data_IF_141354665475
#
_entry.id   IF_141354665475
#
_cell.length_a   1.000
_cell.length_b   1.000
_cell.length_c   1.000
_cell.angle_alpha   90.00
_cell.angle_beta   90.00
_cell.angle_gamma   90.00
#
_symmetry.space_group_name_H-M   'P 1'
#
loop_
_entity.id
_entity.type
_entity.pdbx_description
1 polymer ?
#
# COMPACT_ATOMS: atom_id res chain seq x y z
N UNK A 1 50.91 -51.26 -30.03
CA UNK A 1 50.69 -50.01 -30.29
C UNK A 1 49.08 -50.41 -30.14
N UNK A 2 48.28 -49.63 -28.59
CA UNK A 2 46.98 -49.75 -28.02
C UNK A 2 46.74 -48.10 -28.64
N UNK A 3 46.13 -47.84 -28.96
CA UNK A 3 44.79 -46.90 -29.60
C UNK A 3 43.57 -46.93 -27.93
N UNK A 4 44.04 -46.49 -27.48
CA UNK A 4 43.00 -46.08 -26.18
C UNK A 4 41.50 -44.46 -26.73
N UNK A 5 40.79 -44.90 -27.46
CA UNK A 5 39.79 -44.31 -27.61
C UNK A 5 39.19 -43.43 -26.48
N UNK A 6 39.56 -42.19 -26.05
CA UNK A 6 38.67 -41.49 -25.13
C UNK A 6 37.53 -41.23 -25.58
N UNK A 7 36.35 -41.48 -25.22
CA UNK A 7 34.91 -40.28 -25.78
C UNK A 7 35.00 -39.61 -24.54
N UNK A 8 34.88 -38.38 -25.01
CA UNK A 8 34.39 -37.47 -24.12
C UNK A 8 32.44 -37.26 -24.14
N UNK A 9 32.54 -37.58 -22.79
CA UNK A 9 31.09 -36.98 -22.81
C UNK A 9 30.78 -35.52 -22.41
N UNK A 10 30.00 -34.65 -23.35
CA UNK A 10 29.80 -33.49 -23.04
C UNK A 10 28.37 -33.21 -21.65
N UNK A 11 28.95 -32.93 -20.73
CA UNK A 11 27.71 -32.69 -19.81
C UNK A 11 27.42 -31.34 -20.14
N UNK A 12 26.00 -31.52 -20.68
CA UNK A 12 25.31 -30.09 -20.79
C UNK A 12 25.11 -29.49 -19.42
N UNK A 13 25.51 -28.93 -18.95
CA UNK A 13 25.29 -27.69 -17.64
C UNK A 13 24.00 -26.96 -18.23
N UNK A 14 22.80 -27.63 -18.07
CA UNK A 14 21.43 -26.45 -18.77
C UNK A 14 22.09 -25.88 -16.65
N UNK A 15 22.21 -24.60 -17.34
CA UNK A 15 22.28 -23.06 -16.55
C UNK A 15 20.58 -23.05 -16.35
N UNK A 16 20.53 -23.64 -14.77
CA UNK A 16 18.99 -22.72 -14.52
C UNK A 16 19.05 -21.18 -13.88
N UNK A 17 18.82 -20.52 -14.93
CA UNK A 17 18.78 -19.38 -14.84
C UNK A 17 17.53 -19.47 -13.62
N UNK A 18 18.12 -18.97 -12.34
CA UNK A 18 16.56 -18.81 -11.47
C UNK A 18 16.14 -17.33 -11.58
N UNK A 19 14.68 -17.56 -12.49
CA UNK A 19 14.21 -16.95 -12.40
C UNK A 19 13.49 -15.77 -11.41
N UNK A 20 14.24 -15.11 -11.02
CA UNK A 20 14.07 -13.86 -9.51
C UNK A 20 12.35 -13.64 -9.78
N UNK A 21 11.73 -13.79 -8.95
CA UNK A 21 10.46 -13.20 -9.56
C UNK A 21 9.95 -12.28 -8.32
N UNK A 22 8.57 -12.41 -7.95
CA UNK A 22 7.88 -11.30 -6.91
C UNK A 22 9.24 -11.71 -5.73
N UNK A 23 9.64 -10.27 -5.22
CA UNK A 23 10.96 -10.09 -4.18
C UNK A 23 10.70 -9.16 -3.59
N UNK A 24 11.40 -8.78 -2.22
CA UNK A 24 11.45 -8.19 -1.01
C UNK A 24 12.51 -7.26 -1.02
N UNK A 25 13.38 -7.34 -2.31
CA UNK A 25 14.83 -7.07 -2.49
C UNK A 25 14.61 -4.92 -2.84
N UNK A 26 15.33 -4.88 -2.10
CA UNK A 26 15.98 -3.00 -1.79
C UNK A 26 17.01 -2.93 -1.32
N UNK A 27 16.97 -1.57 -1.52
CA UNK A 27 18.50 -0.56 -0.95
C UNK A 27 18.14 -0.96 0.80
N UNK A 28 19.07 -0.42 1.58
CA UNK A 28 20.04 -0.75 2.12
C UNK A 28 18.95 0.59 3.17
N UNK A 29 18.20 1.47 2.31
CA UNK A 29 17.58 2.40 3.40
C UNK A 29 16.55 2.32 3.09
N UNK A 30 15.93 0.85 2.81
CA UNK A 30 14.58 0.51 2.90
C UNK A 30 14.46 -0.32 3.78
N UNK A 31 15.07 0.62 5.18
CA UNK A 31 14.99 -0.04 6.61
C UNK A 31 14.51 1.20 7.63
N UNK A 32 13.49 0.91 8.57
CA UNK A 32 13.18 1.99 9.28
C UNK A 32 11.69 2.96 9.25
N UNK A 33 10.96 2.42 7.96
CA UNK A 33 9.52 3.32 7.93
C UNK A 33 8.85 2.52 7.46
N UNK A 34 8.35 1.87 8.11
CA UNK A 34 7.06 0.39 7.86
C UNK A 34 5.56 0.93 7.18
N UNK A 35 5.38 2.71 7.00
CA UNK A 35 4.60 3.37 6.75
C UNK A 35 3.95 3.75 5.10
N UNK A 36 5.57 3.67 4.60
CA UNK A 36 5.99 4.34 3.54
C UNK A 36 5.18 3.85 2.26
N UNK A 37 5.38 2.29 2.13
CA UNK A 37 4.63 1.50 1.18
C UNK A 37 3.29 1.52 0.76
N UNK A 38 2.36 1.41 2.28
CA UNK A 38 0.93 2.06 2.16
C UNK A 38 0.76 3.19 2.08
N UNK A 39 1.24 4.19 2.05
CA UNK A 39 1.15 5.72 1.29
C UNK A 39 1.59 5.69 0.14
N UNK A 40 2.57 5.10 -0.60
CA UNK A 40 2.78 5.31 -1.70
C UNK A 40 1.49 4.42 -2.33
N UNK A 41 1.19 3.87 -2.07
CA UNK A 41 -0.39 2.80 -2.48
C UNK A 41 -1.36 3.49 -2.57
N UNK A 42 -1.67 4.23 -1.68
CA UNK A 42 -2.24 5.02 -1.51
C UNK A 42 -2.47 6.40 -2.31
N UNK A 43 -1.20 7.01 -2.67
CA UNK A 43 -0.94 7.84 -3.35
C UNK A 43 -1.35 7.36 -5.34
N UNK A 44 -0.42 7.03 -5.53
CA UNK A 44 -0.66 6.06 -6.64
C UNK A 44 -2.48 5.72 -6.85
N UNK A 45 -3.34 5.19 -5.75
CA UNK A 45 -4.32 5.55 -6.13
C UNK A 45 -5.13 6.93 -6.35
N UNK A 46 -4.58 7.77 -6.24
CA UNK A 46 -5.30 8.62 -6.62
C UNK A 46 -4.82 9.54 -7.88
N UNK A 47 -3.59 9.00 -8.89
CA UNK A 47 -3.60 8.97 -9.91
C UNK A 47 -4.75 9.09 -11.04
N UNK A 48 -4.71 10.29 -12.02
CA UNK A 48 -5.69 9.43 -12.75
C UNK A 48 -5.64 8.38 -13.51
N UNK A 49 -6.73 7.54 -14.23
CA UNK A 49 -7.44 6.09 -14.37
C UNK A 49 -7.09 6.55 -15.59
N UNK A 50 -6.57 7.02 -16.35
CA UNK A 50 -6.17 7.30 -18.31
C UNK A 50 -4.60 7.25 -18.11
N UNK A 51 -3.48 7.79 -16.87
CA UNK A 51 -2.29 7.65 -16.90
C UNK A 51 -1.67 6.45 -16.99
N UNK A 52 -0.72 6.56 -18.11
CA UNK A 52 0.42 5.25 -18.60
C UNK A 52 1.54 5.68 -17.72
N UNK A 53 2.17 4.36 -17.49
CA UNK A 53 3.46 4.69 -16.53
C UNK A 53 4.48 4.43 -17.59
N UNK A 54 5.66 4.48 -18.37
CA UNK A 54 6.57 4.05 -19.30
C UNK A 54 7.87 3.40 -18.31
N UNK A 55 8.79 2.75 -18.89
CA UNK A 55 10.20 2.87 -18.33
C UNK A 55 10.66 3.72 -18.04
N UNK A 56 11.34 3.61 -16.45
CA UNK A 56 11.77 4.69 -15.76
C UNK A 56 11.33 5.98 -15.30
N UNK A 57 9.81 6.01 -15.65
CA UNK A 57 8.89 6.69 -15.28
C UNK A 57 8.83 6.43 -13.67
N UNK A 58 8.76 7.43 -12.78
CA UNK A 58 8.59 7.68 -10.96
C UNK A 58 7.23 7.78 -10.87
N UNK A 59 6.37 6.53 -10.46
CA UNK A 59 5.03 6.57 -10.61
C UNK A 59 4.42 7.42 -9.27
N UNK A 60 5.02 7.30 -8.43
CA UNK A 60 5.33 7.93 -7.21
C UNK A 60 6.56 8.02 -5.88
N UNK A 61 6.12 8.68 -5.25
CA UNK A 61 7.52 8.83 -4.23
C UNK A 61 6.96 9.45 -2.69
N UNK A 62 7.08 8.46 -1.92
CA UNK A 62 7.23 9.32 -0.03
C UNK A 62 8.31 9.36 0.37
N UNK A 63 8.76 10.50 0.84
CA UNK A 63 9.63 10.82 1.84
C UNK A 63 10.00 10.48 2.77
N UNK A 64 10.88 9.90 3.30
CA UNK A 64 11.23 8.64 4.43
C UNK A 64 12.15 9.41 5.47
N UNK A 65 12.62 10.19 5.10
CA UNK A 65 12.82 11.15 6.49
C UNK A 65 13.33 12.17 5.88
N UNK A 66 12.93 13.66 6.92
CA UNK A 66 13.18 15.04 7.13
C UNK A 66 15.15 15.16 7.13
N UNK A 67 15.76 14.20 6.39
CA UNK A 67 17.37 14.37 6.68
C UNK A 67 17.68 15.17 5.13
N UNK A 68 19.01 15.81 5.43
CA UNK A 68 19.31 16.67 4.16
C UNK A 68 19.49 16.22 2.94
N UNK A 69 19.42 14.82 2.51
CA UNK A 69 19.76 14.30 1.17
C UNK A 69 18.34 14.22 0.82
N UNK A 70 16.94 13.77 0.89
CA UNK A 70 15.42 13.79 0.97
C UNK A 70 15.26 12.47 -0.01
N UNK A 71 15.65 11.67 1.16
CA UNK A 71 15.62 10.25 0.33
C UNK A 71 13.62 9.92 0.46
N UNK A 72 13.60 9.07 -0.43
CA UNK A 72 12.04 8.69 -0.96
C UNK A 72 12.05 7.46 -1.09
N UNK A 73 11.10 6.76 -0.88
CA UNK A 73 10.40 5.36 -1.48
C UNK A 73 9.42 5.68 -2.72
N UNK A 74 10.28 4.87 -3.88
CA UNK A 74 9.40 5.63 -5.23
C UNK A 74 9.00 4.13 -5.78
N UNK A 75 7.89 4.10 -6.14
CA UNK A 75 7.72 3.24 -7.23
C UNK A 75 7.64 3.63 -8.49
N UNK A 76 8.41 2.82 -10.03
CA UNK A 76 9.16 3.06 -10.94
C UNK A 76 8.83 1.49 -11.99
N UNK A 77 8.67 1.51 -12.96
CA UNK A 77 9.11 0.63 -14.02
C UNK A 77 10.69 0.95 -14.21
N UNK A 78 11.30 -0.34 -14.16
CA UNK A 78 12.53 -0.86 -15.09
C UNK A 78 12.73 -2.44 -15.66
N UNK A 79 13.47 -2.40 -17.18
CA UNK A 79 13.00 -3.20 -17.83
C UNK A 79 11.85 -4.08 -19.13
N UNK A 80 11.50 -2.47 -18.72
CA UNK A 80 9.93 -2.97 -19.58
C UNK A 80 10.28 -2.14 -20.94
N UNK A 81 10.80 -2.23 -21.59
CA UNK A 81 11.69 -1.24 -22.96
C UNK A 81 10.32 -0.27 -23.70
N UNK A 82 9.83 -0.35 -24.57
CA UNK A 82 9.32 0.67 -25.02
C UNK A 82 7.31 0.27 -24.41
N UNK A 83 7.50 -0.83 -23.46
CA UNK A 83 6.14 -0.82 -23.00
C UNK A 83 5.29 0.26 -22.24
N UNK A 84 3.95 0.08 -21.70
CA UNK A 84 3.35 1.09 -20.89
C UNK A 84 2.70 0.21 -19.70
N UNK A 85 2.34 0.73 -18.43
CA UNK A 85 1.75 -0.14 -17.80
C UNK A 85 0.03 1.31 -17.54
N UNK A 86 -0.75 0.94 -16.95
CA UNK A 86 -2.33 1.40 -16.59
C UNK A 86 -1.87 1.84 -15.50
N UNK A 87 -2.84 2.57 -14.64
CA UNK A 87 -2.60 2.63 -13.54
C UNK A 87 -3.31 1.75 -12.67
N UNK A 88 -4.08 0.70 -13.46
CA UNK A 88 -5.16 -0.41 -12.73
C UNK A 88 -3.62 -1.49 -12.30
N UNK A 89 -3.28 -1.96 -14.27
CA UNK A 89 -2.22 -2.75 -13.90
C UNK A 89 -1.37 -2.45 -12.84
N UNK A 90 -0.91 -0.99 -12.77
CA UNK A 90 0.28 -0.86 -11.50
C UNK A 90 -0.30 -0.88 -10.05
N UNK A 91 -1.40 -0.77 -9.81
CA UNK A 91 -2.23 -1.06 -8.62
C UNK A 91 -1.92 -2.76 -8.25
N UNK A 92 -2.38 -3.78 -9.48
CA UNK A 92 -2.42 -4.63 -9.10
C UNK A 92 -0.81 -5.33 -8.99
N UNK A 93 0.23 -4.90 -9.65
CA UNK A 93 1.67 -5.28 -8.90
C UNK A 93 2.18 -4.73 -7.80
N UNK A 94 1.56 -3.83 -7.20
CA UNK A 94 1.95 -3.13 -5.98
C UNK A 94 1.30 -4.09 -4.91
N UNK A 95 -0.06 -4.47 -5.40
CA UNK A 95 -0.95 -5.42 -4.74
C UNK A 95 0.23 -7.03 -3.91
N UNK A 96 0.42 -7.12 -4.93
CA UNK A 96 1.30 -8.64 -5.52
C UNK A 96 2.35 -8.35 -4.93
N UNK A 97 3.22 -7.21 -4.78
CA UNK A 97 4.22 -7.29 -3.45
C UNK A 97 4.12 -6.79 -2.06
N UNK A 98 2.73 -6.39 -1.79
CA UNK A 98 2.30 -6.60 -0.39
C UNK A 98 1.89 -7.74 -0.07
N UNK A 99 0.91 -8.41 -1.45
CA UNK A 99 0.79 -9.67 -0.61
C UNK A 99 1.72 -10.72 -0.82
N UNK A 100 3.24 -10.64 -1.06
CA UNK A 100 4.15 -11.72 -1.21
C UNK A 100 4.87 -10.89 0.05
N UNK A 101 4.49 -10.01 1.19
CA UNK A 101 4.61 -9.61 2.38
C UNK A 101 5.88 -8.94 2.81
N UNK A 102 6.08 -8.26 1.27
CA UNK A 102 7.13 -7.15 1.40
C UNK A 102 6.59 -5.88 2.42
N UNK A 103 7.54 -5.35 3.27
CA UNK A 103 7.02 -4.53 4.22
C UNK A 103 7.59 -3.07 3.59
N UNK A 104 8.73 -2.66 2.59
CA UNK A 104 8.50 -1.43 2.46
C UNK A 104 8.99 -1.46 0.55
N UNK A 105 10.19 -2.52 0.36
CA UNK A 105 10.43 -2.10 -0.96
C UNK A 105 10.41 -3.75 -1.64
N UNK A 106 10.37 -3.95 -2.76
CA UNK A 106 10.10 -4.73 -3.43
C UNK A 106 10.04 -4.62 -4.93
N UNK A 107 10.29 -5.98 -5.67
CA UNK A 107 9.81 -5.93 -7.31
C UNK A 107 8.91 -7.23 -7.53
N UNK A 108 8.19 -7.12 -8.63
CA UNK A 108 7.33 -7.92 -9.08
C UNK A 108 7.57 -7.74 -11.20
N UNK A 109 7.69 -9.03 -11.35
CA UNK A 109 7.51 -9.07 -12.93
C UNK A 109 6.59 -8.82 -13.42
N UNK A 110 6.73 -7.88 -14.76
CA UNK A 110 5.46 -7.46 -15.35
C UNK A 110 5.54 -8.57 -16.59
N UNK A 111 6.00 -9.28 -16.54
CA UNK A 111 6.14 -10.62 -18.00
C UNK A 111 5.44 -11.83 -17.13
N UNK A 112 4.82 -12.54 -18.02
CA UNK A 112 4.66 -14.11 -17.56
C UNK A 112 5.97 -14.96 -18.05
N UNK A 113 6.23 -16.04 -16.97
CA UNK A 113 7.53 -16.43 -16.16
C UNK A 113 8.90 -15.89 -15.51
N UNK A 114 7.83 -15.03 -14.62
CA UNK A 114 8.49 -14.93 -13.30
C UNK A 114 9.54 -14.04 -12.84
N UNK A 115 10.17 -13.70 -13.91
CA UNK A 115 11.65 -13.24 -14.13
C UNK A 115 12.00 -11.92 -14.16
N UNK A 116 11.95 -10.84 -13.22
CA UNK A 116 12.05 -9.65 -13.08
C UNK A 116 13.22 -8.90 -13.90
N UNK A 117 14.25 -9.56 -14.55
CA UNK A 117 15.44 -9.33 -15.53
C UNK A 117 14.12 -9.30 -16.65
N UNK A 118 13.26 -9.62 -16.78
CA UNK A 118 12.73 -9.41 -18.41
C UNK A 118 11.82 -8.06 -18.27
N UNK A 119 11.67 -7.41 -16.76
CA UNK A 119 10.81 -6.09 -17.07
C UNK A 119 10.08 -6.38 -15.56
N UNK A 120 10.13 -5.48 -14.74
CA UNK A 120 9.47 -5.37 -13.27
C UNK A 120 8.40 -3.80 -13.09
N UNK A 121 8.06 -4.01 -12.04
CA UNK A 121 7.45 -3.23 -11.34
C UNK A 121 8.56 -2.63 -9.80
N UNK A 122 9.42 -1.51 -9.31
CA UNK A 122 10.06 -1.61 -8.40
C UNK A 122 9.77 -0.96 -7.33
N UNK A 123 9.85 -1.32 -5.92
CA UNK A 123 8.87 -0.07 -5.32
C UNK A 123 10.74 0.09 -4.68
N UNK A 124 11.08 0.96 -4.34
CA UNK A 124 12.92 0.97 -3.78
C UNK A 124 13.52 2.71 -3.26
N UNK A 125 14.56 2.36 -2.34
CA UNK A 125 14.94 4.08 -1.84
C UNK A 125 15.77 4.88 -3.38
N UNK A 126 15.05 5.79 -3.27
CA UNK A 126 15.90 6.56 -4.68
C UNK A 126 16.22 7.77 -3.69
N UNK A 127 17.71 8.37 -4.00
CA UNK A 127 18.24 9.60 -3.56
C UNK A 127 18.11 10.81 -4.29
N UNK A 128 17.58 12.20 -3.84
CA UNK A 128 17.47 12.88 -4.66
C UNK A 128 16.01 12.62 -5.69
N UNK A 129 14.91 12.35 -5.52
CA UNK A 129 13.61 12.10 -7.00
C UNK A 129 13.70 13.30 -7.72
N UNK A 130 13.76 13.65 -8.96
CA UNK A 130 13.48 14.84 -9.63
C UNK A 130 12.45 15.65 -8.57
N UNK A 131 12.34 16.80 -8.55
CA UNK A 131 10.75 17.58 -8.37
C UNK A 131 9.38 16.91 -8.80
N UNK A 132 9.93 16.29 -10.33
CA UNK A 132 8.88 15.87 -11.37
C UNK A 132 8.34 14.95 -10.99
N UNK A 133 8.90 13.99 -10.20
CA UNK A 133 8.54 12.68 -9.94
C UNK A 133 7.53 12.31 -8.21
N UNK A 134 7.40 13.36 -7.83
CA UNK A 134 6.31 13.18 -6.26
C UNK A 134 5.23 13.99 -7.17
N UNK A 135 4.14 12.98 -7.12
CA UNK A 135 2.49 13.80 -6.59
C UNK A 135 2.80 15.07 -5.73
N UNK A 136 3.13 15.59 -5.89
CA UNK A 136 3.22 17.10 -4.53
C UNK A 136 2.34 16.17 -3.97
N UNK A 137 2.24 16.58 -2.75
CA UNK A 137 1.74 16.03 -1.85
C UNK A 137 0.53 17.06 -1.88
N UNK A 138 -0.71 16.14 -1.27
CA UNK A 138 -1.94 16.92 -2.16
C UNK A 138 -2.28 18.24 -0.87
N UNK A 139 -1.76 19.23 -0.98
CA UNK A 139 -2.13 20.05 -1.25
C UNK A 139 -2.34 20.74 -2.67
N UNK A 140 -3.63 20.11 -3.30
CA UNK A 140 -3.84 20.15 -4.36
C UNK A 140 -4.85 21.96 -4.60
N UNK A 141 -3.97 22.43 -4.46
CA UNK A 141 -4.62 23.99 -5.18
C UNK A 141 -5.11 23.72 -6.81
N UNK A 142 -5.95 22.77 -7.06
CA UNK A 142 -6.64 23.10 -8.55
C UNK A 142 -7.34 24.37 -8.37
N UNK A 143 -6.54 26.16 -8.92
CA UNK A 143 -7.25 27.02 -9.43
C UNK A 143 -7.92 26.82 -10.64
N UNK A 144 -9.34 26.28 -10.00
CA UNK A 144 -10.71 26.67 -10.79
C UNK A 144 -11.71 27.62 -9.91
N UNK A 145 -11.87 28.47 -10.90
CA UNK A 145 -12.49 29.08 -10.38
C UNK A 145 -13.71 29.13 -9.98
N UNK A 146 -14.25 29.69 -8.58
CA UNK A 146 -15.90 29.54 -7.60
C UNK A 146 -15.47 28.90 -6.24
N UNK A 147 -15.63 29.72 -5.42
CA UNK A 147 -15.19 30.00 -4.11
C UNK A 147 -16.10 28.86 -3.73
N UNK A 148 -16.18 27.52 -3.18
CA UNK A 148 -16.30 26.94 -2.42
C UNK A 148 -14.74 25.71 -2.26
N UNK A 149 -14.20 26.02 -1.05
CA UNK A 149 -13.42 24.53 -0.49
C UNK A 149 -13.71 23.26 0.17
N UNK A 150 -13.98 22.28 -0.93
CA UNK A 150 -14.38 21.23 -0.85
C UNK A 150 -12.93 20.17 -0.39
N UNK A 151 -12.45 20.08 1.21
CA UNK A 151 -11.60 19.71 1.63
C UNK A 151 -11.60 17.48 1.11
N UNK A 152 -10.89 17.75 0.35
CA UNK A 152 -10.72 16.11 -0.03
C UNK A 152 -10.14 15.79 1.17
N UNK A 153 -10.71 15.00 2.04
CA UNK A 153 -9.59 13.92 2.86
C UNK A 153 -9.17 12.60 2.68
N UNK A 154 -7.90 12.86 2.61
CA UNK A 154 -7.67 11.36 2.41
C UNK A 154 -7.27 10.11 3.59
N UNK A 155 -6.53 9.42 3.45
CA UNK A 155 -6.42 8.78 4.70
C UNK A 155 -5.59 9.32 5.95
N UNK A 156 -6.73 9.26 7.00
CA UNK A 156 -6.40 10.64 8.07
C UNK A 156 -6.25 9.78 9.60
N UNK A 157 -5.85 10.26 10.09
CA UNK A 157 -6.32 9.45 11.90
C UNK A 157 -7.25 10.72 13.22
N UNK A 158 -7.60 10.70 12.36
CA UNK A 158 -9.49 11.69 12.88
C UNK A 158 -10.28 10.55 13.66
N UNK A 159 -11.07 11.20 14.47
CA UNK A 159 -11.54 9.45 15.30
C UNK A 159 -12.43 11.14 16.62
N UNK A 160 -13.27 10.27 16.81
CA UNK A 160 -14.09 11.47 18.54
C UNK A 160 -12.98 11.40 19.24
N UNK A 161 -13.84 12.59 20.38
CA UNK A 161 -12.59 12.65 21.06
C UNK A 161 -12.16 11.67 22.50
N UNK A 162 -12.91 10.54 22.36
CA UNK A 162 -12.68 9.60 23.04
C UNK A 162 -11.26 8.39 22.31
N UNK A 163 -10.92 9.05 21.09
CA UNK A 163 -9.79 8.21 20.11
C UNK A 163 -8.55 8.79 20.88
N UNK A 164 -8.32 10.04 22.05
CA UNK A 164 -7.25 10.63 22.29
C UNK A 164 -7.63 10.25 24.29
N UNK A 165 -8.59 9.16 24.33
CA UNK A 165 -7.86 9.17 26.07
C UNK A 165 -8.14 7.65 26.15
N UNK A 166 -6.83 7.37 26.75
CA UNK A 166 -6.29 5.91 27.48
C UNK A 166 -7.56 5.83 28.27
N UNK A 167 -7.30 3.82 28.39
CA UNK A 167 -8.48 3.51 29.33
C UNK A 167 -7.81 4.01 30.71
N UNK A 168 -9.29 4.36 31.60
CA UNK A 168 -9.41 4.63 32.68
C UNK A 168 -8.81 3.70 33.81
N UNK A 169 -7.85 2.98 33.99
CA UNK A 169 -7.57 2.00 35.00
C UNK A 169 -7.64 0.49 34.48
N UNK A 170 -6.64 -0.38 34.44
CA UNK A 170 -6.27 -1.87 33.87
C UNK A 170 -7.13 -1.70 32.70
N UNK A 171 -8.51 -1.34 32.50
CA UNK A 171 -8.97 -2.03 30.84
C UNK A 171 -8.05 -1.18 29.56
N UNK A 172 -7.87 -1.92 28.96
CA UNK A 172 -6.96 -2.34 27.21
C UNK A 172 -7.56 -1.14 26.76
N UNK A 173 -6.59 -0.03 26.62
CA UNK A 173 -6.41 1.31 25.49
C UNK A 173 -7.10 0.67 23.92
N UNK A 174 -8.17 0.67 23.95
CA UNK A 174 -8.56 0.51 22.56
C UNK A 174 -7.74 0.48 21.50
N UNK A 175 -7.11 -0.67 21.13
CA UNK A 175 -5.74 0.07 19.98
C UNK A 175 -6.79 -0.39 18.37
N UNK A 176 -6.25 0.42 17.61
CA UNK A 176 -6.75 0.50 15.94
C UNK A 176 -5.99 -1.16 15.45
N UNK A 177 -4.93 -1.61 16.33
CA UNK A 177 -4.33 -2.63 16.12
C UNK A 177 -5.36 -4.05 16.99
N UNK A 178 -5.75 -4.01 17.63
CA UNK A 178 -6.73 -4.72 18.23
C UNK A 178 -7.73 -5.04 18.01
N UNK A 179 -8.61 -4.10 17.04
CA UNK A 179 -9.55 -3.83 16.24
C UNK A 179 -8.88 -4.54 15.05
N UNK A 180 -7.91 -4.05 14.75
CA UNK A 180 -7.65 -4.78 13.25
C UNK A 180 -7.61 -6.32 13.36
N UNK A 181 -7.06 -6.94 14.83
CA UNK A 181 -6.83 -8.16 14.66
C UNK A 181 -7.93 -9.05 15.02
N UNK A 182 -9.19 -8.10 15.61
CA UNK A 182 -10.36 -8.66 15.98
C UNK A 182 -11.52 -9.16 14.61
N UNK A 183 -11.30 -8.39 13.70
CA UNK A 183 -11.47 -8.35 12.28
C UNK A 183 -11.14 -9.72 11.81
N UNK A 184 -9.72 -10.04 11.87
CA UNK A 184 -8.67 -10.94 11.28
C UNK A 184 -8.96 -12.74 11.86
N UNK A 185 -9.68 -12.21 13.07
CA UNK A 185 -10.22 -13.42 13.76
C UNK A 185 -11.56 -13.76 13.60
N UNK A 186 -12.27 -13.02 12.84
CA UNK A 186 -13.86 -13.39 12.66
C UNK A 186 -14.15 -13.91 11.16
N UNK A 187 -15.00 -14.10 11.28
CA UNK A 187 -15.71 -15.19 10.06
C UNK A 187 -15.75 -14.21 8.89
N UNK A 188 -15.57 -15.47 7.90
CA UNK A 188 -15.67 -14.80 6.84
C UNK A 188 -17.03 -13.77 5.97
N UNK A 189 -16.92 -12.71 5.27
CA UNK A 189 -17.89 -12.05 5.41
C UNK A 189 -17.91 -10.62 4.21
N UNK A 190 -18.93 -10.27 3.77
CA UNK A 190 -19.24 -8.90 3.35
C UNK A 190 -19.98 -8.00 3.39
N UNK A 191 -18.87 -6.78 3.89
CA UNK A 191 -19.55 -5.95 4.66
C UNK A 191 -20.03 -4.74 4.13
N UNK A 192 -21.42 -4.57 4.02
CA UNK A 192 -21.33 -3.19 3.38
C UNK A 192 -21.80 -2.07 4.29
N UNK A 193 -22.68 -1.04 3.57
CA UNK A 193 -22.37 0.35 4.42
C UNK A 193 -23.12 0.31 5.65
N UNK A 194 -22.26 0.48 6.67
CA UNK A 194 -23.13 0.78 8.44
C UNK A 194 -22.81 -0.48 8.69
N UNK A 195 -22.31 -1.41 8.31
CA UNK A 195 -21.81 -2.57 9.02
C UNK A 195 -20.68 -2.33 9.96
N UNK A 196 -20.88 -3.11 11.25
CA UNK A 196 -19.80 -2.90 12.35
C UNK A 196 -19.13 -4.51 11.85
N UNK A 197 -17.82 -4.29 11.24
CA UNK A 197 -16.90 -5.74 11.04
C UNK A 197 -16.44 -6.17 12.26
N UNK A 198 -15.84 -5.25 13.53
CA UNK A 198 -15.79 -5.96 14.39
C UNK A 198 -15.48 -4.54 15.03
N UNK A 199 -16.03 -5.06 16.91
CA UNK A 199 -16.04 -3.71 17.76
C UNK A 199 -15.11 -4.58 19.12
N UNK A 200 -14.28 -3.60 19.71
CA UNK A 200 -13.78 -4.25 20.46
C UNK A 200 -14.19 -3.45 22.19
N UNK A 201 -14.28 -3.79 22.85
CA UNK A 201 -15.05 -3.24 24.39
C UNK A 201 -14.53 -2.39 24.86
N UNK A 202 -14.93 -1.32 25.39
CA UNK A 202 -13.89 -0.12 26.18
C UNK A 202 -15.05 0.57 27.19
N UNK A 203 -14.58 0.83 28.16
CA UNK A 203 -15.08 1.71 29.52
C UNK A 203 -16.50 2.28 29.17
N UNK A 204 -16.89 2.91 28.04
CA UNK A 204 -17.78 3.92 27.64
C UNK A 204 -18.55 3.70 26.62
N UNK A 205 -18.52 2.45 25.67
CA UNK A 205 -18.94 2.15 24.45
C UNK A 205 -17.82 0.89 23.83
N UNK A 206 -18.16 1.07 22.47
CA UNK A 206 -16.98 0.58 21.72
C UNK A 206 -16.42 1.19 20.40
N UNK A 207 -15.16 0.35 20.36
CA UNK A 207 -14.14 0.84 19.36
C UNK A 207 -14.85 -0.34 18.15
N UNK A 208 -14.89 0.41 17.38
CA UNK A 208 -15.53 -0.35 15.78
C UNK A 208 -14.97 0.43 14.68
N UNK A 209 -15.07 -1.07 14.03
CA UNK A 209 -14.14 -0.78 12.56
C UNK A 209 -16.13 -0.72 11.76
N UNK A 210 -16.12 0.14 10.94
CA UNK A 210 -16.91 0.22 9.79
C UNK A 210 -17.06 0.60 8.59
N UNK A 211 -17.36 0.30 7.50
CA UNK A 211 -18.03 1.05 6.36
C UNK A 211 -19.15 2.28 6.49
N UNK A 212 -18.58 3.64 5.59
CA UNK A 212 -19.43 4.42 5.70
C UNK A 212 -19.58 5.48 4.37
N UNK A 213 -20.65 5.79 3.83
CA UNK A 213 -20.55 6.52 2.41
C UNK A 213 -20.57 5.41 1.46
N UNK A 214 -20.67 3.91 1.54
CA UNK A 214 -19.94 3.41 0.76
C UNK A 214 -21.42 2.75 -0.59
N UNK A 215 -22.31 3.02 0.12
CA UNK A 215 -24.03 2.57 -0.74
C UNK A 215 -23.98 1.65 -0.58
N UNK A 216 -24.16 0.81 -1.90
CA UNK A 216 -24.64 -0.54 -2.21
C UNK A 216 -23.21 -1.51 -2.39
N UNK A 217 -22.30 -0.90 -1.96
CA UNK A 217 -20.83 -1.86 -2.18
C UNK A 217 -21.00 -2.88 -0.73
N UNK A 218 -20.03 -3.66 -0.97
CA UNK A 218 -19.58 -4.37 -0.18
C UNK A 218 -17.96 -4.57 0.10
N UNK A 219 -17.13 -5.31 0.73
CA UNK A 219 -16.09 -5.46 0.91
C UNK A 219 -16.23 -6.96 2.16
N UNK A 220 -14.71 -7.62 1.14
CA UNK A 220 -14.02 -8.52 1.94
C UNK A 220 -13.69 -8.74 3.38
N UNK A 221 -13.11 -9.20 4.34
CA UNK A 221 -12.82 -9.02 5.15
C UNK A 221 -11.24 -9.21 4.83
N UNK A 222 -10.61 -10.05 3.82
CA UNK A 222 -9.35 -9.42 3.68
C UNK A 222 -9.15 -8.16 3.22
N UNK A 223 -9.86 -7.76 2.20
CA UNK A 223 -10.15 -6.42 2.09
C UNK A 223 -10.03 -5.13 3.56
N UNK A 224 -11.05 -5.79 4.25
CA UNK A 224 -11.12 -4.44 5.87
C UNK A 224 -9.68 -4.69 6.25
N UNK A 225 -9.07 -5.93 6.75
CA UNK A 225 -7.88 -6.06 6.96
C UNK A 225 -6.98 -4.94 6.21
N UNK A 226 -6.68 -5.27 5.28
CA UNK A 226 -5.83 -4.77 4.53
C UNK A 226 -6.23 -2.94 4.96
N UNK A 227 -7.28 -2.73 4.99
CA UNK A 227 -7.44 -1.05 4.88
C UNK A 227 -7.03 -0.90 6.41
N UNK A 228 -7.18 -2.05 7.16
CA UNK A 228 -6.67 -1.57 8.38
C UNK A 228 -5.50 -1.64 8.97
N UNK A 229 -5.01 -2.31 8.13
CA UNK A 229 -3.53 -2.28 8.24
C UNK A 229 -2.69 -1.57 7.55
N UNK A 230 -3.12 -0.38 6.80
CA UNK A 230 -2.48 0.85 5.91
C UNK A 230 -3.58 1.71 6.58
N UNK A 231 -4.22 1.67 7.84
CA UNK A 231 -4.67 2.88 8.82
C UNK A 231 -3.05 2.57 9.86
N UNK A 232 -2.91 1.65 10.28
CA UNK A 232 -1.82 1.37 11.06
C UNK A 232 -0.25 1.99 10.55
N UNK A 233 -0.08 1.80 9.88
CA UNK A 233 1.00 2.01 8.69
C UNK A 233 1.09 3.19 8.56
N UNK A 234 -0.20 4.13 8.45
CA UNK A 234 -0.08 5.58 8.47
C UNK A 234 0.39 6.12 9.82
N UNK A 235 0.01 5.15 10.74
CA UNK A 235 0.92 6.15 12.17
C UNK A 235 -0.89 5.94 13.01
N UNK A 236 -1.68 5.73 12.35
CA UNK A 236 -3.20 5.39 13.21
C UNK A 236 -3.05 4.45 14.46
N UNK A 237 -3.18 4.85 15.64
CA UNK A 237 -3.01 4.10 16.90
C UNK A 237 -4.18 3.94 17.63
N UNK A 238 -5.48 4.94 17.70
CA UNK A 238 -6.58 4.91 17.68
C UNK A 238 -7.78 4.66 17.03
N UNK A 239 -7.88 5.85 16.35
CA UNK A 239 -8.96 6.12 15.16
C UNK A 239 -8.36 6.56 14.06
N UNK A 240 -9.32 6.45 12.91
CA UNK A 240 -8.49 6.90 11.41
C UNK A 240 -9.66 6.27 10.61
N UNK A 241 -9.40 7.00 9.64
CA UNK A 241 -10.91 6.34 8.38
C UNK A 241 -9.35 6.41 7.08
N UNK A 242 -9.99 5.55 5.73
CA UNK A 242 -8.95 5.60 5.07
C UNK A 242 -10.21 5.62 3.62
N UNK A 243 -9.95 6.57 2.26
CA UNK A 243 -10.76 6.14 1.90
C UNK A 243 -10.73 4.60 0.84
N UNK A 244 -12.08 3.97 0.75
CA UNK A 244 -11.75 3.11 -0.28
C UNK A 244 -12.29 3.14 -1.61
N UNK A 245 -12.21 4.55 -1.93
CA UNK A 245 -12.77 4.76 -3.55
C UNK A 245 -11.49 5.51 -3.99
N UNK A 246 -11.20 4.84 -5.18
CA UNK A 246 -9.78 5.97 -6.10
C UNK A 246 -10.55 7.62 -5.94
N UNK A 247 -9.48 8.15 -5.88
CA UNK A 247 -9.26 9.63 -5.45
C UNK A 247 -8.95 10.05 -4.27
N UNK A 248 -9.09 9.16 -3.18
CA UNK A 248 -8.23 9.35 -1.95
C UNK A 248 -8.93 10.71 -1.46
N UNK A 249 -10.29 10.47 -1.26
CA UNK A 249 -11.99 11.41 -0.69
C UNK A 249 -12.34 10.54 0.21
N UNK A 250 -12.45 10.51 1.54
CA UNK A 250 -13.35 9.64 2.22
C UNK A 250 -14.53 10.12 2.33
N UNK A 251 -15.08 10.95 1.62
CA UNK A 251 -16.78 11.71 0.76
C UNK A 251 -17.28 10.49 0.12
N UNK A 252 -16.19 10.27 -0.40
CA UNK A 252 -16.58 9.06 -1.43
C UNK A 252 -17.47 7.34 -1.00
N UNK A 253 -16.57 7.13 0.41
CA UNK A 253 -16.59 6.14 0.57
C UNK A 253 -15.40 5.74 1.82
N UNK A 254 -15.16 5.27 2.85
CA UNK A 254 -14.41 5.17 3.42
C UNK A 254 -14.70 3.70 4.58
N UNK A 255 -13.60 3.24 5.50
CA UNK A 255 -13.41 2.26 6.13
C UNK A 255 -13.25 2.99 7.56
N UNK A 256 -14.03 3.32 8.65
CA UNK A 256 -13.71 3.80 9.57
C UNK A 256 -13.19 2.73 10.95
N UNK A 257 -12.49 4.06 11.66
CA UNK A 257 -12.19 3.14 13.26
C UNK A 257 -12.60 4.38 14.18
N UNK A 258 -13.60 4.53 14.55
CA UNK A 258 -13.80 5.40 15.90
C UNK A 258 -14.95 4.26 17.00
N UNK A 259 -15.27 5.28 17.75
CA UNK A 259 -15.44 4.73 19.09
C UNK A 259 -17.14 5.14 18.69
N UNK A 260 -18.32 4.42 18.86
CA UNK A 260 -19.57 3.89 18.88
C UNK A 260 -20.19 4.14 20.46
N UNK A 261 -20.81 4.77 20.58
CA UNK A 261 -21.59 4.24 22.27
C UNK A 261 -22.75 3.48 22.23
#
# INVERSE_FOLDING_TARGET
MMFKSALFALAATVGLSDALGINCRGSGLCVGNKGALGQLIAQVRAIDPSKTFSNGEHISCVDINNIGNHPAICAFYQGIGDRTFSLSQTQTFLQQIVDHGCKLCGSVPTDPGNNVANGQLTVNAVLNPTKRDAPQSPAVYEKRGDNVLVKRLGINCRGSSSCGVGGIGHLPNGDLKDVRDAVASGEEGNFGNGDHIACIPFAFGQLCAFYQGIGSRTFTKEQSVTFLDQLRQHGCSKCGSIPVDPGNDVKNGQLTVNYVA
#
